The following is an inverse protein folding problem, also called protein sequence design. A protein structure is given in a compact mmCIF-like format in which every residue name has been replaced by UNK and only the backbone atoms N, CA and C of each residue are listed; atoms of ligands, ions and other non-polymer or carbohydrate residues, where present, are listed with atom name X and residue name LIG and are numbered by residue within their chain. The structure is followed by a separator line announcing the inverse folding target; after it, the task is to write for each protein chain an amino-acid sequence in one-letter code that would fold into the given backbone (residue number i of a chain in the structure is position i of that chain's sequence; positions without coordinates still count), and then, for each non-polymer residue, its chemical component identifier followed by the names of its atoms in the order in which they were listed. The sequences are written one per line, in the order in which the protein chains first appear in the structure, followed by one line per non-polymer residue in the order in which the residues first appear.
data_IF_529985644962
#
_entry.id   IF_529985644962
#
_cell.length_a   1.000
_cell.length_b   1.000
_cell.length_c   1.000
_cell.angle_alpha   90.00
_cell.angle_beta   90.00
_cell.angle_gamma   90.00
#
_symmetry.space_group_name_H-M   'P 1'
#
loop_
_entity.id
_entity.type
_entity.pdbx_description
1 polymer ?
#
# COMPACT_ATOMS: atom_id res chain seq x y z
N UNK A 1 -19.37 11.47 -18.11
CA UNK A 1 -18.45 10.22 -18.61
C UNK A 1 -18.58 8.87 -17.94
N UNK A 2 -18.71 8.28 -19.02
CA UNK A 2 -18.79 6.32 -18.50
C UNK A 2 -17.57 5.80 -18.09
N UNK A 3 -17.23 5.53 -17.08
CA UNK A 3 -16.10 4.65 -16.66
C UNK A 3 -16.44 3.63 -16.27
N UNK A 4 -15.66 2.95 -16.74
CA UNK A 4 -15.71 0.72 -16.73
C UNK A 4 -14.37 0.69 -15.29
N UNK A 5 -14.84 -0.26 -14.53
CA UNK A 5 -13.89 -0.58 -13.57
C UNK A 5 -14.08 -1.76 -12.81
N UNK A 6 -13.16 -2.69 -12.43
CA UNK A 6 -12.98 -3.57 -10.93
C UNK A 6 -12.89 -2.98 -10.18
N UNK A 7 -14.01 -3.20 -9.09
CA UNK A 7 -13.60 -3.36 -7.88
C UNK A 7 -12.65 -4.58 -7.01
N UNK A 8 -11.56 -4.02 -6.09
CA UNK A 8 -10.80 -4.72 -5.79
C UNK A 8 -10.58 -4.83 -4.30
N UNK A 9 -10.53 -5.84 -3.49
CA UNK A 9 -10.41 -5.49 -2.12
C UNK A 9 -8.70 -6.08 -1.76
N UNK A 10 -7.32 -5.45 -1.91
CA UNK A 10 -6.67 -6.04 -1.28
C UNK A 10 -6.18 -5.97 0.36
N UNK A 11 -7.37 -6.49 1.09
CA UNK A 11 -6.83 -7.02 2.45
C UNK A 11 -7.34 -5.45 3.38
N UNK A 12 -8.73 -4.83 2.64
CA UNK A 12 -9.21 -3.69 2.97
C UNK A 12 -9.44 -2.37 2.61
N UNK A 13 -8.33 -2.51 1.80
CA UNK A 13 -7.61 -0.87 1.04
C UNK A 13 -8.20 -0.62 -0.39
N UNK A 14 -9.62 -0.82 -0.69
CA UNK A 14 -10.40 -0.67 -1.31
C UNK A 14 -9.87 0.06 -2.68
N UNK A 15 -9.89 -0.73 -3.64
CA UNK A 15 -9.30 0.00 -4.69
C UNK A 15 -10.11 -0.21 -6.57
N UNK A 16 -10.59 0.99 -6.67
CA UNK A 16 -11.06 0.86 -8.25
C UNK A 16 -9.76 0.66 -9.35
N UNK A 17 -10.05 -0.37 -9.96
CA UNK A 17 -9.21 -0.42 -11.36
C UNK A 17 -9.78 -0.21 -12.33
N UNK A 18 -9.42 1.21 -12.64
CA UNK A 18 -10.30 1.53 -13.99
C UNK A 18 -10.12 1.55 -15.56
N UNK A 19 -10.87 0.24 -16.11
CA UNK A 19 -10.53 -0.21 -17.14
C UNK A 19 -10.44 1.53 -18.49
N UNK A 20 -11.33 1.98 -18.31
CA UNK A 20 -11.46 3.49 -19.46
C UNK A 20 -10.60 4.10 -19.20
N UNK A 21 -9.55 4.68 -20.57
CA UNK A 21 -8.61 5.38 -20.48
C UNK A 21 -8.90 6.35 -20.43
N UNK A 22 -8.48 6.93 -19.21
CA UNK A 22 -8.18 8.83 -18.86
C UNK A 22 -6.64 9.61 -19.10
N UNK A 23 -6.83 10.45 -19.39
CA UNK A 23 -6.28 11.18 -20.33
C UNK A 23 -5.12 11.70 -18.69
N UNK A 24 -3.63 11.54 -18.32
CA UNK A 24 -3.47 11.87 -17.00
C UNK A 24 -3.79 13.12 -15.83
N UNK A 25 -4.10 14.14 -17.09
CA UNK A 25 -4.46 15.52 -16.68
C UNK A 25 -5.51 15.24 -16.35
N UNK A 26 -6.65 13.89 -16.43
CA UNK A 26 -8.14 13.99 -16.04
C UNK A 26 -8.13 13.42 -14.59
N UNK A 27 -7.34 12.88 -14.95
CA UNK A 27 -7.04 10.94 -13.69
C UNK A 27 -7.61 11.81 -12.19
N UNK A 28 -7.13 12.46 -11.63
CA UNK A 28 -7.06 13.16 -10.69
C UNK A 28 -8.57 13.19 -10.16
N UNK A 29 -9.39 14.40 -11.05
CA UNK A 29 -10.76 14.25 -10.96
C UNK A 29 -11.21 13.26 -11.16
N UNK A 30 -11.06 12.45 -12.30
CA UNK A 30 -11.79 10.97 -12.45
C UNK A 30 -11.98 10.36 -11.36
N UNK A 31 -11.23 10.16 -10.05
CA UNK A 31 -10.65 9.50 -9.25
C UNK A 31 -11.80 9.94 -8.21
N UNK A 32 -11.54 11.24 -7.67
CA UNK A 32 -12.09 12.08 -6.46
C UNK A 32 -13.40 12.11 -6.86
N UNK A 33 -14.42 12.00 -8.10
CA UNK A 33 -15.38 11.62 -8.35
C UNK A 33 -15.70 9.96 -8.40
N UNK A 34 -15.23 8.89 -8.45
CA UNK A 34 -15.24 7.86 -8.16
C UNK A 34 -15.60 7.46 -6.94
N UNK A 35 -14.97 8.23 -6.02
CA UNK A 35 -14.44 7.70 -4.71
C UNK A 35 -15.41 8.30 -3.85
N UNK A 36 -15.71 9.30 -4.44
CA UNK A 36 -17.10 10.31 -4.19
C UNK A 36 -18.26 9.97 -4.12
N UNK A 37 -18.60 9.02 -5.49
CA UNK A 37 -20.05 8.31 -6.15
C UNK A 37 -20.42 6.77 -6.06
N UNK A 38 -19.29 6.31 -6.01
CA UNK A 38 -18.85 4.84 -6.24
C UNK A 38 -19.43 3.99 -4.57
N UNK A 39 -20.70 3.58 -4.86
CA UNK A 39 -20.97 2.91 -3.35
C UNK A 39 -19.63 1.79 -2.54
N UNK A 40 -19.15 1.64 -2.97
CA UNK A 40 -18.05 0.36 -2.86
C UNK A 40 -17.44 1.42 -1.64
N UNK A 41 -17.22 2.79 -1.76
CA UNK A 41 -16.60 3.18 -0.77
C UNK A 41 -14.63 3.03 -0.95
N UNK A 42 -14.26 3.39 -2.20
CA UNK A 42 -12.94 3.12 -3.05
C UNK A 42 -12.13 3.85 -2.26
N UNK A 43 -10.57 3.78 -1.56
CA UNK A 43 -9.63 4.80 -0.63
C UNK A 43 -8.97 5.37 -1.90
N UNK A 44 -8.61 4.33 -2.88
CA UNK A 44 -7.81 4.98 -4.31
C UNK A 44 -8.69 4.23 -5.67
N UNK A 45 -8.09 4.91 -6.45
CA UNK A 45 -8.19 4.68 -8.27
C UNK A 45 -6.99 4.65 -8.80
N UNK A 46 -6.90 2.98 -9.38
CA UNK A 46 -6.01 2.71 -10.29
C UNK A 46 -5.99 2.75 -11.57
N UNK A 47 -5.37 3.25 -12.50
CA UNK A 47 -5.83 3.53 -14.08
C UNK A 47 -5.17 2.30 -14.94
N UNK A 48 -5.69 1.19 -15.86
CA UNK A 48 -5.07 0.04 -16.04
C UNK A 48 -4.29 0.86 -17.66
N UNK A 49 -3.38 0.82 -18.15
CA UNK A 49 -2.90 0.97 -19.27
C UNK A 49 -3.35 0.10 -20.19
N UNK A 50 -3.46 1.09 -21.46
CA UNK A 50 -3.41 -0.13 -22.79
C UNK A 50 -3.34 -1.14 -22.88
N UNK A 51 -4.25 -2.10 -23.31
CA UNK A 51 -3.50 -3.37 -23.32
C UNK A 51 -2.91 -4.44 -22.28
N UNK A 52 -3.34 -3.74 -21.46
CA UNK A 52 -2.36 -4.34 -19.96
C UNK A 52 -2.26 -5.70 -19.96
N UNK A 53 -3.59 -6.92 -20.22
CA UNK A 53 -3.21 -8.06 -19.95
C UNK A 53 -2.63 -8.64 -21.10
N UNK A 54 -2.30 -7.69 -22.42
CA UNK A 54 -1.33 -8.87 -23.16
C UNK A 54 0.03 -8.56 -23.10
N UNK A 55 0.54 -7.39 -22.50
CA UNK A 55 1.66 -6.33 -22.38
C UNK A 55 2.69 -7.10 -21.56
N UNK A 56 3.72 -7.61 -22.01
CA UNK A 56 4.93 -8.15 -21.12
C UNK A 56 5.07 -7.31 -19.91
N UNK A 57 5.05 -6.29 -19.84
CA UNK A 57 5.15 -5.15 -18.81
C UNK A 57 3.86 -4.69 -18.52
N UNK A 58 2.92 -5.13 -18.02
CA UNK A 58 1.51 -4.46 -17.77
C UNK A 58 1.82 -3.20 -16.67
N UNK A 59 1.09 -2.04 -17.06
CA UNK A 59 0.86 -0.88 -16.84
C UNK A 59 -0.07 -0.61 -15.92
N UNK A 60 0.13 -0.25 -14.04
CA UNK A 60 -0.97 0.62 -13.64
C UNK A 60 -0.50 2.16 -13.57
N UNK A 61 -1.42 3.10 -13.03
CA UNK A 61 -1.19 4.51 -12.79
C UNK A 61 -2.40 5.10 -11.49
N UNK A 62 -1.54 5.07 -10.63
CA UNK A 62 -2.56 5.51 -9.39
C UNK A 62 -2.68 7.16 -9.75
N UNK A 63 -3.66 7.56 -9.09
CA UNK A 63 -4.54 8.88 -9.03
C UNK A 63 -3.56 9.75 -8.81
N UNK A 64 -2.64 9.74 -8.09
CA UNK A 64 -1.50 11.08 -7.42
C UNK A 64 -0.43 10.45 -8.24
N UNK A 65 -0.24 9.49 -8.89
CA UNK A 65 0.99 9.41 -9.67
C UNK A 65 2.06 8.42 -8.27
N UNK A 66 1.69 8.13 -7.28
CA UNK A 66 2.17 7.53 -6.00
C UNK A 66 2.19 5.43 -6.52
N UNK A 67 3.98 5.43 -5.61
CA UNK A 67 3.47 4.05 -5.04
C UNK A 67 2.78 3.11 -4.26
N UNK A 68 1.86 2.17 -5.21
CA UNK A 68 0.97 1.81 -3.80
C UNK A 68 1.20 -0.17 -3.86
N UNK A 69 1.36 -0.93 -2.99
CA UNK A 69 1.77 -2.36 -2.77
C UNK A 69 0.26 -2.70 -3.13
N UNK A 70 -0.47 -2.29 -2.69
CA UNK A 70 -2.05 -2.77 -2.37
C UNK A 70 -2.53 -3.11 -3.83
N UNK A 71 -2.67 -1.41 -4.55
CA UNK A 71 -3.28 -1.48 -5.76
C UNK A 71 -1.93 -2.50 -6.83
N UNK A 72 -0.71 -2.56 -7.18
CA UNK A 72 0.10 -3.65 -7.25
C UNK A 72 -0.47 -5.20 -7.50
N UNK A 73 -0.48 -5.55 -5.99
CA UNK A 73 -1.20 -6.79 -5.83
C UNK A 73 -2.46 -7.30 -6.32
N UNK A 74 -3.63 -6.18 -6.18
CA UNK A 74 -4.84 -6.36 -7.00
C UNK A 74 -5.10 -6.35 -8.66
N UNK A 75 -3.74 -5.58 -8.83
CA UNK A 75 -3.80 -5.23 -10.30
C UNK A 75 -3.15 -6.62 -10.99
N UNK A 76 -1.78 -7.14 -10.13
CA UNK A 76 -1.36 -8.23 -10.97
C UNK A 76 -2.46 -9.48 -10.78
N UNK A 77 -3.14 -9.52 -9.60
CA UNK A 77 -3.93 -10.87 -9.98
C UNK A 77 -5.36 -10.74 -10.95
N UNK A 78 -5.59 -9.16 -11.12
CA UNK A 78 -6.30 -8.84 -12.35
C UNK A 78 -5.81 -8.98 -13.87
N UNK A 79 -4.26 -8.87 -13.92
CA UNK A 79 -3.45 -9.38 -15.01
C UNK A 79 -4.20 -11.02 -15.04
N UNK A 80 -3.40 -11.69 -14.01
CA UNK A 80 -3.73 -13.33 -13.95
C UNK A 80 -4.91 -13.56 -14.39
N UNK A 81 -6.29 -12.90 -14.00
CA UNK A 81 -7.42 -13.48 -14.30
C UNK A 81 -7.42 -13.03 -15.86
N UNK A 82 -7.10 -12.15 -16.61
CA UNK A 82 -7.15 -12.03 -17.72
C UNK A 82 -6.07 -12.81 -19.02
N UNK A 83 -5.35 -13.63 -18.29
CA UNK A 83 -4.63 -14.18 -19.16
C UNK A 83 -5.18 -15.99 -18.64
N UNK A 84 -6.30 -15.67 -18.26
CA UNK A 84 -6.71 -17.87 -17.71
C UNK A 84 -6.48 -18.11 -16.61
N UNK A 85 -5.54 -17.28 -15.39
CA UNK A 85 -4.95 -17.80 -14.55
C UNK A 85 -3.87 -18.66 -14.55
N UNK A 86 -3.75 -18.89 -13.69
CA UNK A 86 -1.98 -19.83 -13.24
C UNK A 86 -0.62 -19.32 -13.30
N UNK A 87 -0.64 -18.06 -13.57
CA UNK A 87 0.61 -17.80 -12.84
C UNK A 87 0.93 -17.49 -11.49
N UNK A 88 2.45 -17.78 -11.49
CA UNK A 88 2.85 -18.13 -9.80
C UNK A 88 3.68 -16.60 -9.49
N UNK A 89 3.94 -16.02 -10.20
CA UNK A 89 4.52 -14.41 -10.24
C UNK A 89 4.61 -13.26 -11.78
N UNK A 90 4.13 -12.07 -11.52
CA UNK A 90 4.07 -11.31 -12.77
C UNK A 90 5.28 -9.89 -12.42
N UNK A 91 5.22 -9.49 -13.26
CA UNK A 91 6.50 -8.25 -12.90
C UNK A 91 5.22 -7.18 -13.79
N UNK A 92 5.26 -6.11 -12.80
CA UNK A 92 3.84 -4.99 -13.50
C UNK A 92 4.82 -3.03 -13.32
N UNK A 93 4.79 -2.40 -14.14
CA UNK A 93 5.02 -1.45 -14.04
C UNK A 93 4.06 -0.91 -13.56
N UNK A 94 4.43 0.01 -12.54
CA UNK A 94 3.37 1.10 -11.86
C UNK A 94 3.75 1.86 -11.38
N UNK A 95 3.29 3.42 -11.57
CA UNK A 95 3.57 5.10 -11.15
C UNK A 95 4.18 4.87 -9.66
N UNK A 96 5.12 5.99 -9.20
CA UNK A 96 5.79 5.84 -8.42
C UNK A 96 7.32 5.05 -8.19
N UNK A 97 6.91 4.26 -9.22
CA UNK A 97 8.20 2.77 -9.12
C UNK A 97 8.57 3.23 -10.62
N UNK A 98 10.54 3.02 -10.19
CA UNK A 98 11.59 3.70 -11.02
C UNK A 98 11.77 2.11 -12.06
N UNK A 99 11.65 1.35 -10.88
CA UNK A 99 11.90 -0.17 -11.80
C UNK A 99 10.64 -1.60 -11.40
N UNK A 100 10.64 -2.23 -12.67
CA UNK A 100 9.16 -3.00 -12.63
C UNK A 100 9.28 -3.51 -11.05
N UNK A 101 7.91 -3.89 -10.85
CA UNK A 101 7.71 -4.43 -9.45
C UNK A 101 7.20 -6.01 -9.59
N UNK A 102 7.90 -6.73 -8.77
CA UNK A 102 7.68 -8.09 -9.27
C UNK A 102 6.57 -8.63 -8.09
N UNK A 103 5.46 -9.23 -8.37
CA UNK A 103 4.35 -9.55 -7.88
C UNK A 103 4.15 -11.26 -7.37
N UNK A 104 4.60 -11.97 -6.23
CA UNK A 104 3.95 -13.24 -5.85
C UNK A 104 2.75 -13.56 -6.09
N UNK A 105 2.13 -14.75 -6.98
CA UNK A 105 0.79 -14.80 -6.75
C UNK A 105 0.72 -16.04 -6.08
N UNK A 106 -0.37 -16.11 -5.14
CA UNK A 106 -0.82 -17.53 -4.29
C UNK A 106 -1.96 -17.89 -4.74
N UNK A 107 -2.70 -18.11 -5.75
CA UNK A 107 -3.84 -18.32 -6.56
C UNK A 107 -4.85 -19.61 -5.65
N UNK A 108 -4.19 -20.28 -5.28
CA UNK A 108 -4.89 -21.34 -4.39
C UNK A 108 -4.99 -20.82 -2.62
N UNK A 109 -4.63 -19.37 -2.55
CA UNK A 109 -5.30 -18.87 -0.94
C UNK A 109 -5.84 -17.56 -1.35
N UNK A 110 -5.94 -17.23 -2.50
CA UNK A 110 -6.42 -15.58 -3.00
C UNK A 110 -5.67 -15.06 -2.47
N UNK A 111 -4.55 -15.01 -2.20
CA UNK A 111 -3.37 -14.17 -1.93
C UNK A 111 -2.28 -13.72 -2.92
N UNK A 112 -1.61 -12.43 -3.04
CA UNK A 112 -0.70 -11.63 -3.31
C UNK A 112 0.30 -10.63 -2.40
N UNK A 113 1.30 -10.75 -3.02
CA UNK A 113 2.72 -10.44 -2.36
C UNK A 113 3.28 -9.32 -3.12
N UNK A 114 3.66 -8.38 -2.78
CA UNK A 114 3.89 -7.36 -4.09
C UNK A 114 5.87 -7.07 -3.82
N UNK A 115 6.42 -6.97 -4.40
CA UNK A 115 8.20 -6.27 -3.50
C UNK A 115 7.91 -4.89 -3.62
N UNK A 116 8.03 -4.59 -2.49
CA UNK A 116 8.28 -3.66 -1.93
C UNK A 116 9.61 -2.59 -1.72
N UNK A 117 9.61 -1.36 -1.30
CA UNK A 117 10.96 -0.36 -1.28
C UNK A 117 11.11 -0.96 -0.29
N UNK A 118 12.61 -1.22 0.23
CA UNK A 118 13.55 -1.01 1.71
C UNK A 118 13.29 0.31 2.02
N UNK A 119 12.85 0.26 3.41
CA UNK A 119 13.23 1.27 4.05
C UNK A 119 14.75 1.99 4.09
N UNK A 120 14.74 3.62 4.16
CA UNK A 120 15.62 4.04 3.56
C UNK A 120 16.82 4.66 5.16
N UNK A 121 15.71 5.04 6.13
CA UNK A 121 16.65 5.40 7.42
C UNK A 121 16.05 4.81 8.86
N UNK A 122 16.04 4.69 9.91
CA UNK A 122 15.48 4.84 11.14
C UNK A 122 16.05 6.41 12.04
N UNK A 123 15.01 7.13 12.54
CA UNK A 123 15.68 7.88 13.69
C UNK A 123 14.54 7.54 14.59
N UNK A 124 14.92 8.22 15.84
CA UNK A 124 14.62 8.51 17.19
C UNK A 124 13.94 9.65 17.57
N UNK A 125 12.65 9.89 17.37
CA UNK A 125 11.80 11.32 18.14
C UNK A 125 11.57 11.27 19.34
N UNK A 126 11.54 11.82 20.14
CA UNK A 126 10.97 12.55 21.60
C UNK A 126 9.60 12.75 21.49
N UNK A 127 8.28 12.53 21.92
CA UNK A 127 6.93 13.10 22.08
C UNK A 127 6.15 12.43 22.98
N UNK A 128 5.99 13.93 24.02
CA UNK A 128 5.32 13.63 25.07
C UNK A 128 5.70 12.75 26.34
N UNK A 129 7.29 13.04 26.51
CA UNK A 129 7.91 11.71 27.09
C UNK A 129 8.59 10.68 26.66
N UNK A 130 7.73 10.17 25.50
CA UNK A 130 8.24 8.57 25.04
C UNK A 130 9.17 9.43 24.03
N UNK A 131 9.95 7.99 23.49
CA UNK A 131 10.92 7.56 22.50
C UNK A 131 10.34 7.07 21.33
N UNK A 132 9.88 7.72 20.06
CA UNK A 132 9.27 7.09 19.14
C UNK A 132 9.91 6.96 17.70
N UNK A 133 10.41 5.31 17.48
CA UNK A 133 11.23 5.48 16.33
C UNK A 133 10.41 5.92 14.99
N UNK A 134 10.87 6.23 14.17
CA UNK A 134 10.77 6.64 12.65
C UNK A 134 11.36 5.90 11.65
N UNK A 135 10.32 5.39 10.72
CA UNK A 135 11.41 4.61 9.62
C UNK A 135 10.93 5.57 8.46
N UNK A 136 12.01 5.94 7.80
CA UNK A 136 11.90 6.71 6.63
C UNK A 136 11.82 5.77 5.51
N UNK A 137 11.20 6.23 4.81
CA UNK A 137 11.03 5.38 3.44
C UNK A 137 10.70 6.52 1.67
N UNK A 138 11.15 6.54 0.87
CA UNK A 138 10.28 7.19 -0.21
C UNK A 138 9.22 7.51 -0.30
N UNK A 139 8.62 8.84 -0.06
CA UNK A 139 7.82 9.36 -0.20
C UNK A 139 7.18 9.63 1.13
N UNK A 140 7.38 8.87 2.23
CA UNK A 140 6.69 8.85 3.19
C UNK A 140 7.53 8.52 4.41
N UNK A 141 6.94 8.61 5.80
CA UNK A 141 7.43 8.64 6.81
C UNK A 141 6.71 7.95 7.39
N UNK A 142 6.94 6.63 8.72
CA UNK A 142 5.95 6.16 9.77
C UNK A 142 6.79 6.60 10.74
N UNK A 143 6.15 6.68 11.79
CA UNK A 143 6.36 6.77 13.37
C UNK A 143 5.49 5.83 13.58
N UNK A 144 6.31 4.90 14.54
CA UNK A 144 5.74 3.13 15.39
C UNK A 144 5.48 3.52 16.47
N UNK A 145 4.46 3.30 17.35
CA UNK A 145 3.55 3.94 18.25
C UNK A 145 3.50 2.48 18.87
N UNK A 146 3.98 1.60 19.49
CA UNK A 146 3.77 0.44 20.61
C UNK A 146 3.21 0.60 21.75
N UNK A 147 2.12 -0.27 21.92
CA UNK A 147 1.59 0.45 22.99
C UNK A 147 0.59 1.22 23.63
N UNK A 148 0.43 1.78 22.52
CA UNK A 148 -0.56 3.19 22.54
C UNK A 148 -1.57 2.57 21.42
N UNK A 149 -2.90 2.90 22.23
CA UNK A 149 -4.56 3.29 21.66
C UNK A 149 -4.30 4.05 20.79
N UNK A 150 -5.08 3.73 19.61
CA UNK A 150 -5.32 5.05 18.49
C UNK A 150 -5.92 6.31 19.10
N UNK A 151 -4.96 7.57 18.80
CA UNK A 151 -5.43 8.63 19.26
C UNK A 151 -4.96 9.96 18.40
N UNK A 152 -6.22 10.82 17.78
CA UNK A 152 -5.55 11.64 16.82
C UNK A 152 -4.89 12.57 17.21
N UNK A 153 -5.50 13.32 18.79
CA UNK A 153 -3.86 14.23 19.46
C UNK A 153 -2.61 13.46 19.31
N UNK A 154 -2.52 12.56 20.12
CA UNK A 154 -1.38 11.88 20.07
C UNK A 154 -0.49 11.80 18.54
N UNK A 155 -1.56 11.53 17.82
CA UNK A 155 -0.47 11.45 16.20
C UNK A 155 -0.57 12.70 15.87
N UNK A 156 -1.01 13.98 16.22
CA UNK A 156 -0.60 15.41 15.65
C UNK A 156 0.53 15.91 16.29
N UNK A 157 0.78 15.64 17.64
CA UNK A 157 1.79 15.60 18.25
C UNK A 157 3.30 15.33 18.15
N UNK A 158 2.98 13.84 17.32
CA UNK A 158 4.20 13.01 16.13
C UNK A 158 4.48 13.75 14.87
N UNK A 159 3.37 14.02 14.50
CA UNK A 159 3.89 14.94 13.11
C UNK A 159 4.20 16.39 13.48
N UNK A 160 4.03 16.83 14.24
CA UNK A 160 4.98 17.93 14.58
C UNK A 160 6.05 17.82 15.15
N UNK A 161 6.58 16.41 15.59
CA UNK A 161 8.22 16.28 15.85
C UNK A 161 8.77 15.69 14.96
N UNK A 162 8.09 14.89 13.90
CA UNK A 162 9.06 14.55 12.53
C UNK A 162 9.39 15.19 11.43
N UNK A 163 10.46 15.00 11.13
CA UNK A 163 10.55 15.92 9.98
C UNK A 163 9.38 16.46 9.10
N UNK A 164 9.50 17.03 7.93
CA UNK A 164 8.45 17.37 7.09
C UNK A 164 8.99 16.88 5.99
N UNK A 165 7.98 15.85 5.88
CA UNK A 165 7.51 14.93 4.85
C UNK A 165 6.25 15.24 3.58
N UNK A 166 5.95 15.05 2.11
CA UNK A 166 5.05 14.67 1.64
C UNK A 166 4.16 13.94 2.10
N UNK A 167 4.12 12.72 3.11
CA UNK A 167 3.13 11.95 3.81
C UNK A 167 3.85 11.60 5.16
N UNK A 168 3.44 11.46 6.28
CA UNK A 168 3.74 11.07 7.55
C UNK A 168 2.91 9.89 8.04
N UNK A 169 2.80 8.80 8.28
CA UNK A 169 1.86 7.54 8.76
C UNK A 169 2.37 7.40 10.34
N UNK A 170 1.34 7.04 11.04
CA UNK A 170 1.48 7.27 12.94
C UNK A 170 0.61 5.60 12.82
N UNK A 171 1.88 4.90 13.14
CA UNK A 171 1.29 3.37 13.47
C UNK A 171 1.23 3.04 14.51
N UNK A 172 -0.16 2.97 15.06
CA UNK A 172 -0.61 2.45 16.38
C UNK A 172 -0.53 0.90 16.41
N UNK A 173 0.25 0.16 17.37
CA UNK A 173 0.03 -0.84 17.32
C UNK A 173 0.09 -1.57 19.16
N UNK A 174 -0.75 -2.29 18.81
CA UNK A 174 -1.07 -3.06 19.97
C UNK A 174 -0.71 -4.41 19.67
N UNK A 175 -0.16 -5.51 20.53
CA UNK A 175 0.45 -7.02 20.09
C UNK A 175 0.24 -7.49 18.75
N UNK A 176 -0.23 -7.86 17.41
CA UNK A 176 -0.36 -7.82 16.28
C UNK A 176 -1.36 -6.95 15.65
N UNK A 177 -1.90 -6.50 16.54
CA UNK A 177 -2.82 -4.88 15.35
C UNK A 177 -2.10 -4.18 15.56
N UNK A 178 -2.02 -3.35 14.08
CA UNK A 178 -1.77 -1.77 13.77
C UNK A 178 -2.67 -1.43 13.14
N UNK A 179 -3.16 -0.26 13.72
CA UNK A 179 -4.05 0.77 13.45
C UNK A 179 -3.27 2.43 13.24
N UNK A 180 -3.24 2.12 11.33
CA UNK A 180 -2.91 3.26 10.69
C UNK A 180 -3.41 4.79 10.67
N UNK A 181 -2.58 6.06 10.74
CA UNK A 181 -3.11 7.07 10.44
C UNK A 181 -2.08 8.00 9.82
N UNK A 182 -2.50 8.45 8.36
CA UNK A 182 -1.58 8.74 7.65
C UNK A 182 -1.90 10.22 6.86
N UNK A 183 -1.31 10.98 7.29
CA UNK A 183 -1.42 12.60 7.27
C UNK A 183 -0.94 12.85 5.52
N UNK A 184 -1.11 13.54 4.95
CA UNK A 184 -0.77 14.20 3.35
C UNK A 184 -0.66 15.76 3.13
N UNK A 185 0.67 15.99 3.10
CA UNK A 185 0.99 17.49 3.34
C UNK A 185 -0.11 18.49 1.83
N UNK A 186 0.32 17.68 0.91
CA UNK A 186 -0.29 18.24 -0.24
C UNK A 186 -1.57 18.49 -0.27
N UNK A 187 -2.34 18.12 0.71
CA UNK A 187 -4.04 18.16 0.84
C UNK A 187 -4.52 18.30 2.13
N UNK A 188 -3.18 18.57 3.05
CA UNK A 188 -3.83 18.66 4.57
C UNK A 188 -5.06 17.22 5.10
N UNK A 189 -5.03 16.09 4.41
CA UNK A 189 -5.59 15.24 4.60
C UNK A 189 -5.58 14.39 5.75
N UNK A 190 -5.87 13.86 6.44
CA UNK A 190 -5.96 12.85 7.20
C UNK A 190 -7.04 11.52 7.42
N UNK A 191 -6.44 10.18 7.03
CA UNK A 191 -7.29 9.51 6.85
C UNK A 191 -6.69 8.41 7.86
N UNK A 192 -7.50 7.44 8.72
CA UNK A 192 -7.66 6.33 9.45
C UNK A 192 -7.54 5.45 8.30
N UNK A 193 -6.40 4.75 7.69
CA UNK A 193 -6.51 3.96 6.75
C UNK A 193 -7.07 2.25 7.38
N UNK A 194 -7.38 1.71 6.42
CA UNK A 194 -8.41 -0.01 6.60
C UNK A 194 -6.74 -0.45 6.23
N UNK A 195 -6.22 -0.68 5.71
CA UNK A 195 -4.70 -0.89 5.68
C UNK A 195 -3.41 -0.47 5.17
N UNK A 196 -2.61 -0.34 5.43
CA UNK A 196 -1.57 0.41 5.21
C UNK A 196 -0.42 -0.29 4.88
N UNK A 197 -0.08 -0.81 3.54
CA UNK A 197 1.28 -1.41 3.29
C UNK A 197 2.63 -0.99 3.16
N UNK A 198 2.91 0.51 3.47
CA UNK A 198 3.80 0.92 4.09
C UNK A 198 4.46 0.62 5.27
N UNK A 199 3.35 1.24 5.95
CA UNK A 199 3.46 1.14 7.59
C UNK A 199 3.67 -0.53 7.42
N UNK A 200 3.11 -1.50 7.75
CA UNK A 200 3.46 -2.91 7.71
C UNK A 200 4.64 -3.05 7.20
N UNK A 201 5.46 -2.78 6.26
CA UNK A 201 6.48 -2.75 5.66
C UNK A 201 7.80 -2.11 6.52
N UNK A 202 7.21 -0.90 7.03
CA UNK A 202 8.19 -0.26 8.10
C UNK A 202 8.05 -0.87 9.27
N UNK A 203 6.89 -1.29 10.18
CA UNK A 203 7.01 -1.94 11.34
C UNK A 203 7.54 -3.44 11.16
N UNK A 204 7.25 -4.19 9.85
CA UNK A 204 8.09 -5.39 9.88
C UNK A 204 9.73 -5.80 9.44
N UNK A 205 10.38 -4.13 9.29
CA UNK A 205 11.44 -4.43 8.39
C UNK A 205 12.86 -3.77 10.05
N UNK A 206 11.34 -2.51 10.79
CA UNK A 206 11.57 -2.41 12.36
C UNK A 206 12.45 -3.56 13.16
N UNK A 207 11.49 -4.27 13.09
CA UNK A 207 11.56 -5.89 13.85
C UNK A 207 12.66 -6.64 13.31
N UNK A 208 12.36 -6.57 11.95
CA UNK A 208 13.15 -7.72 11.53
C UNK A 208 14.81 -7.31 11.61
N UNK A 209 15.58 -5.81 12.07
CA UNK A 209 16.63 -5.25 12.33
C UNK A 209 17.33 -6.28 13.13
N UNK A 210 16.54 -6.86 14.29
CA UNK A 210 17.01 -7.43 15.66
C UNK A 210 17.09 -8.65 15.25
N UNK A 211 16.87 -9.33 14.20
CA UNK A 211 16.89 -10.73 14.06
C UNK A 211 18.28 -10.91 13.32
N UNK A 212 18.78 -12.83 13.00
CA UNK A 212 19.78 -12.71 12.22
C UNK A 212 19.55 -12.29 11.02
N UNK A 213 20.73 -13.40 9.92
CA UNK A 213 20.30 -13.39 8.52
C UNK A 213 19.24 -14.36 8.22
N UNK A 214 18.09 -14.15 7.20
CA UNK A 214 17.48 -15.09 6.94
C UNK A 214 15.95 -14.33 6.54
N UNK A 215 14.74 -15.18 6.02
CA UNK A 215 13.88 -15.10 5.93
C UNK A 215 13.23 -14.69 7.18
N UNK A 216 12.24 -13.66 7.50
CA UNK A 216 11.83 -13.55 8.81
C UNK A 216 10.27 -12.79 8.15
N UNK A 217 8.92 -13.81 8.92
CA UNK A 217 7.67 -13.47 8.15
C UNK A 217 7.12 -12.67 9.60
N UNK A 218 6.10 -11.93 9.04
CA UNK A 218 5.44 -10.80 10.24
C UNK A 218 4.25 -10.69 9.33
N UNK A 219 3.08 -10.58 10.79
CA UNK A 219 1.66 -10.58 10.09
C UNK A 219 0.83 -9.46 11.17
N UNK A 220 0.31 -8.46 10.63
CA UNK A 220 -0.46 -7.18 11.36
C UNK A 220 -1.90 -7.68 11.00
N UNK A 221 -2.42 -7.19 11.83
CA UNK A 221 -4.56 -7.17 11.96
C UNK A 221 -4.91 -5.55 11.94
N UNK A 222 -5.30 -5.11 10.78
CA UNK A 222 -5.16 -3.38 10.48
C UNK A 222 -6.71 -3.29 10.43
N UNK A 223 -7.24 -2.85 10.64
CA UNK A 223 -8.73 -2.31 10.26
C UNK A 223 -9.60 -3.10 9.34
N UNK A 224 -9.16 -3.23 7.98
CA UNK A 224 -9.56 -3.97 6.86
C UNK A 224 -9.24 -5.22 6.82
N UNK A 225 -8.14 -5.76 7.60
CA UNK A 225 -8.00 -7.03 7.15
C UNK A 225 -6.48 -7.13 7.49
N UNK A 226 -5.72 -8.56 7.46
CA UNK A 226 -4.85 -8.91 7.95
C UNK A 226 -3.20 -8.96 6.46
N UNK A 227 -2.60 -7.80 6.93
CA UNK A 227 -1.12 -7.86 5.89
C UNK A 227 0.06 -8.31 6.59
N UNK A 228 0.63 -9.23 5.67
CA UNK A 228 2.23 -9.79 5.58
C UNK A 228 3.15 -9.28 5.13
N UNK A 229 4.24 -9.52 5.79
CA UNK A 229 5.61 -9.36 5.66
C UNK A 229 6.20 -10.16 5.46
N UNK A 230 7.20 -9.90 4.29
CA UNK A 230 8.78 -11.19 4.81
C UNK A 230 9.78 -10.25 4.31
N UNK A 231 10.78 -10.31 5.56
CA UNK A 231 11.83 -9.87 5.27
C UNK A 231 12.81 -10.44 5.40
N UNK A 232 13.88 -10.35 4.17
CA UNK A 232 15.47 -11.04 3.84
C UNK A 232 16.23 -10.65 4.44
N UNK A 233 16.81 -11.09 5.30
CA UNK A 233 18.28 -10.01 6.26
C UNK A 233 19.66 -10.59 5.25
N UNK A 234 20.19 -10.23 4.97
CA UNK A 234 21.63 -9.90 4.81
C UNK A 234 22.81 -9.49 4.85
N UNK A 235 23.79 -9.75 5.77
CA UNK A 235 24.81 -9.12 6.11
C UNK A 235 24.39 -7.84 7.21
N UNK A 236 23.65 -8.10 7.85
CA UNK A 236 22.92 -7.50 8.96
C UNK A 236 21.79 -6.68 7.95
N UNK A 237 21.37 -6.39 6.90
CA UNK A 237 20.56 -5.84 6.09
C UNK A 237 19.40 -6.30 5.59
N UNK A 238 18.36 -5.48 5.18
CA UNK A 238 17.57 -5.72 4.40
C UNK A 238 17.95 -6.30 3.12
N UNK A 239 17.47 -7.44 2.39
CA UNK A 239 17.97 -7.54 0.72
C UNK A 239 16.72 -7.25 0.36
N UNK A 240 15.32 -7.23 0.68
CA UNK A 240 14.55 -7.31 0.08
C UNK A 240 13.30 -7.74 0.99
N UNK A 241 12.15 -7.09 0.60
CA UNK A 241 10.89 -7.23 1.70
C UNK A 241 10.19 -7.73 0.55
N UNK A 242 8.83 -8.18 0.97
CA UNK A 242 7.85 -8.53 0.05
C UNK A 242 6.07 -8.15 1.11
N UNK A 243 5.33 -7.24 0.82
CA UNK A 243 3.96 -7.45 1.51
C UNK A 243 2.82 -7.98 0.72
N UNK A 244 2.08 -8.42 1.12
CA UNK A 244 0.57 -9.50 0.97
C UNK A 244 -0.20 -9.43 2.08
N UNK A 245 -1.45 -10.55 1.04
CA UNK A 245 -2.86 -10.59 2.02
C UNK A 245 -3.80 -10.92 1.08
N UNK A 246 -4.53 -11.54 1.17
CA UNK A 246 -5.84 -11.41 0.24
C UNK A 246 -5.69 -10.64 -0.45
N UNK A 247 -6.82 -10.76 -1.60
CA UNK A 247 -6.58 -10.27 -2.87
C UNK A 247 -8.08 -10.49 -3.61
N UNK A 248 -9.77 -10.06 -2.95
CA UNK A 248 -10.43 -10.12 -3.41
C UNK A 248 -10.65 -9.59 -4.91
N UNK A 249 -11.41 -9.68 -6.09
CA UNK A 249 -11.05 -9.00 -7.52
C UNK A 249 -12.89 -9.25 -7.47
N UNK A 250 -14.03 -8.39 -7.96
CA UNK A 250 -15.33 -8.17 -7.83
C UNK A 250 -15.19 -8.54 -9.80
N UNK A 251 -16.71 -8.26 -10.09
CA UNK A 251 -17.27 -8.33 -11.30
C UNK A 251 -17.09 -7.02 -11.70
N UNK A 252 -16.74 -6.97 -13.62
CA UNK A 252 -16.80 -5.80 -14.39
C UNK A 252 -17.73 -5.00 -13.62
N UNK A 253 -18.20 -3.09 -14.04
CA UNK A 253 -19.00 -2.52 -13.17
C UNK A 253 -19.01 -1.49 -14.10
N UNK A 254 -19.66 -0.42 -14.29
CA UNK A 254 -19.73 0.86 -14.87
C UNK A 254 -20.11 2.00 -13.64
N UNK A 255 -20.10 3.18 -13.92
CA UNK A 255 -20.21 4.02 -13.49
C UNK A 255 -20.30 5.32 -14.81
N UNK A 256 -21.37 6.60 -14.56
CA UNK A 256 -21.42 7.64 -14.99
C UNK A 256 -21.21 8.74 -14.28
N UNK A 257 -19.97 9.31 -14.59
CA UNK A 257 -19.21 10.83 -13.60
C UNK A 257 -19.63 12.06 -14.08
#
# INVERSE_FOLDING_TARGET
MRIRYIPADPAGNLTALTLTQVGPEERAAVAAQMMARCPEGFEQVGFIGEDAAKAVLPRLDMMGGEFCGNAARAFACWVDRQRGGGESSLNISISGACQPVAVELDAAHGKAYAQMPIPIGLEEIRVMGRTVPVVHMEGIDHALMPDCAPSQELAQAVWKAMPAQDAQGVMFIQNTTMTPLVYVAATGTRVWESSCGSGTVALAWYLARKLADGEHGFAFDEPGGRLEARVTMRMGRAARIVMGGSVLLGEEREIEL
#
